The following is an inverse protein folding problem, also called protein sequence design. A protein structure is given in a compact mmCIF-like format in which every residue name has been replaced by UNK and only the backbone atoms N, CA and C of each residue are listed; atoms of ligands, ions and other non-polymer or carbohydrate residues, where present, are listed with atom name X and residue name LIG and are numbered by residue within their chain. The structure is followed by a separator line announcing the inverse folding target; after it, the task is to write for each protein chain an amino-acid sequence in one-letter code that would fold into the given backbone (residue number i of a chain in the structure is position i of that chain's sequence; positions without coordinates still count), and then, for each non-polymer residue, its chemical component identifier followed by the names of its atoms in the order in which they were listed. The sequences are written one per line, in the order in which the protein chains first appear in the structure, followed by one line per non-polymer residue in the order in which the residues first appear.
data_IF_968755659094
#
_entry.id   IF_968755659094
#
_cell.length_a   1.000
_cell.length_b   1.000
_cell.length_c   1.000
_cell.angle_alpha   90.00
_cell.angle_beta   90.00
_cell.angle_gamma   90.00
#
_symmetry.space_group_name_H-M   'P 1'
#
loop_
_entity.id
_entity.type
_entity.pdbx_description
1 polymer ?
#
# COMPACT_ATOMS: atom_id res chain seq x y z
N UNK A 1 15.95 21.19 -23.10
CA UNK A 1 14.77 19.85 -23.61
C UNK A 1 14.64 18.97 -22.56
N UNK A 2 13.77 18.82 -22.05
CA UNK A 2 12.66 18.02 -20.50
C UNK A 2 12.45 16.71 -21.33
N UNK A 3 13.08 15.12 -21.15
CA UNK A 3 12.66 14.42 -22.29
C UNK A 3 11.61 13.95 -21.37
N UNK A 4 10.42 13.76 -22.23
CA UNK A 4 9.06 13.05 -21.87
C UNK A 4 9.54 11.78 -21.69
N UNK A 5 8.89 10.78 -21.04
CA UNK A 5 9.40 9.26 -21.04
C UNK A 5 7.85 8.40 -20.47
N UNK A 6 7.08 7.80 -21.55
CA UNK A 6 5.78 7.22 -20.90
C UNK A 6 6.42 5.47 -20.53
N UNK A 7 6.20 4.15 -19.83
CA UNK A 7 6.41 3.18 -19.37
C UNK A 7 4.98 3.16 -19.16
N UNK A 8 4.38 1.87 -20.45
CA UNK A 8 3.60 1.01 -19.90
C UNK A 8 3.96 -0.32 -18.21
N UNK A 9 3.88 -0.34 -17.41
CA UNK A 9 3.47 -1.58 -16.44
C UNK A 9 2.55 -2.08 -16.36
N UNK A 10 2.23 -3.98 -16.40
CA UNK A 10 1.63 -4.40 -15.76
C UNK A 10 1.98 -5.87 -15.37
N UNK A 11 0.90 -6.37 -14.97
CA UNK A 11 1.02 -7.99 -14.20
C UNK A 11 0.16 -8.40 -13.89
N UNK A 12 0.69 -10.11 -14.46
CA UNK A 12 -0.38 -11.45 -14.20
C UNK A 12 0.09 -12.37 -13.25
N UNK A 13 -0.59 -12.32 -11.90
CA UNK A 13 -0.38 -13.34 -11.11
C UNK A 13 -1.48 -14.40 -10.56
N UNK A 14 -1.01 -15.79 -10.47
CA UNK A 14 -1.77 -16.70 -10.85
C UNK A 14 -1.59 -17.89 -9.18
N UNK A 15 -2.11 -17.96 -8.56
CA UNK A 15 -2.13 -18.29 -6.98
C UNK A 15 -2.41 -19.82 -7.36
N UNK A 16 -2.12 -20.77 -6.73
CA UNK A 16 -2.48 -22.18 -6.66
C UNK A 16 -2.29 -22.66 -5.40
N UNK A 17 -3.44 -23.29 -4.46
CA UNK A 17 -3.16 -24.25 -3.34
C UNK A 17 -3.78 -25.47 -3.56
N UNK A 18 -3.00 -26.81 -2.59
CA UNK A 18 -3.62 -27.47 -2.48
C UNK A 18 -3.69 -27.91 -1.27
N UNK A 19 -4.81 -28.26 -0.60
CA UNK A 19 -4.42 -28.84 0.85
C UNK A 19 -4.22 -30.72 0.86
N UNK A 20 -3.60 -31.42 2.02
CA UNK A 20 -4.04 -32.63 1.65
C UNK A 20 -4.10 -32.91 3.83
N UNK A 21 -5.43 -33.66 3.96
CA UNK A 21 -4.90 -34.57 4.96
C UNK A 21 -5.69 -33.23 6.07
N UNK A 22 -6.52 -32.17 6.17
CA UNK A 22 -7.08 -31.20 6.52
C UNK A 22 -8.52 -31.43 7.09
N UNK A 23 -8.39 -31.28 8.18
CA UNK A 23 -9.80 -31.79 9.09
C UNK A 23 -10.68 -30.18 8.83
N UNK A 24 -10.18 -29.40 8.43
CA UNK A 24 -11.04 -28.11 8.29
C UNK A 24 -11.95 -27.79 6.99
N UNK A 25 -11.85 -28.45 6.10
CA UNK A 25 -12.06 -28.71 4.46
C UNK A 25 -11.67 -27.62 4.38
N UNK A 26 -10.46 -27.30 4.04
CA UNK A 26 -9.90 -26.47 2.89
C UNK A 26 -10.32 -26.56 1.69
N UNK A 27 -10.56 -25.78 0.79
CA UNK A 27 -10.67 -26.11 -0.86
C UNK A 27 -9.57 -26.06 -1.51
N UNK A 28 -8.75 -27.16 -2.91
CA UNK A 28 -8.37 -27.29 -3.79
C UNK A 28 -8.77 -25.82 -4.78
N UNK A 29 -7.88 -24.62 -5.05
CA UNK A 29 -8.11 -23.88 -6.09
C UNK A 29 -6.99 -22.98 -6.42
N UNK A 30 -7.64 -22.53 -7.89
CA UNK A 30 -6.68 -21.53 -8.56
C UNK A 30 -7.39 -20.53 -8.53
N UNK A 31 -6.92 -19.49 -8.23
CA UNK A 31 -7.04 -17.60 -8.42
C UNK A 31 -5.91 -16.96 -9.42
N UNK A 32 -6.74 -16.28 -9.88
CA UNK A 32 -5.80 -15.07 -10.73
C UNK A 32 -5.74 -13.69 -9.34
N UNK A 33 -4.78 -13.94 -8.49
CA UNK A 33 -4.22 -12.77 -7.77
C UNK A 33 -4.17 -11.78 -8.07
N UNK A 34 -3.56 -11.46 -9.09
CA UNK A 34 -3.54 -9.86 -9.92
C UNK A 34 -3.43 -10.19 -10.47
N UNK A 35 -4.46 -9.06 -11.84
CA UNK A 35 -4.43 -8.13 -13.09
C UNK A 35 -4.58 -6.98 -13.36
N UNK A 36 -2.88 -6.83 -13.18
CA UNK A 36 -2.44 -4.75 -12.85
C UNK A 36 -2.33 -4.64 -14.79
N UNK A 37 -2.40 -3.28 -14.92
CA UNK A 37 -2.18 -2.89 -15.97
C UNK A 37 -2.32 -1.10 -15.34
N UNK A 38 -0.91 -0.21 -15.73
CA UNK A 38 -0.95 0.95 -15.10
C UNK A 38 0.18 1.75 -16.23
N UNK A 39 0.39 2.73 -16.13
CA UNK A 39 1.58 2.83 -16.67
C UNK A 39 2.64 4.20 -15.59
N UNK A 40 3.61 4.53 -15.59
CA UNK A 40 4.49 5.54 -14.76
C UNK A 40 5.15 6.09 -16.54
N UNK A 41 4.54 8.05 -16.02
CA UNK A 41 5.32 8.96 -17.36
C UNK A 41 6.32 9.74 -15.98
N UNK A 42 7.47 10.25 -16.64
CA UNK A 42 7.96 11.19 -16.27
C UNK A 42 7.97 12.34 -17.73
N UNK A 43 7.30 13.48 -16.94
CA UNK A 43 6.19 14.65 -17.80
C UNK A 43 7.32 15.93 -17.64
N UNK A 44 8.08 16.26 -19.09
CA UNK A 44 9.02 17.46 -19.22
C UNK A 44 10.42 17.19 -18.17
N UNK A 45 10.53 17.83 -17.26
CA UNK A 45 11.81 17.50 -16.30
C UNK A 45 11.67 17.18 -14.93
N UNK A 46 10.61 17.73 -14.61
CA UNK A 46 10.11 17.67 -13.09
C UNK A 46 9.20 17.01 -12.63
N UNK A 47 8.00 16.74 -13.81
CA UNK A 47 6.71 16.15 -13.80
C UNK A 47 6.59 14.48 -13.51
N UNK A 48 6.14 13.99 -12.67
CA UNK A 48 5.91 12.22 -12.47
C UNK A 48 4.60 12.02 -12.46
N UNK A 49 3.94 11.18 -12.92
CA UNK A 49 2.67 10.57 -12.48
C UNK A 49 2.81 8.79 -12.90
N UNK A 50 1.98 8.18 -12.21
CA UNK A 50 1.71 6.92 -11.62
C UNK A 50 0.24 6.36 -12.11
N UNK A 51 -0.04 5.72 -12.80
CA UNK A 51 -1.50 4.75 -12.49
C UNK A 51 -1.75 3.51 -12.44
N UNK A 52 -1.83 2.81 -11.93
CA UNK A 52 -2.23 1.18 -11.71
C UNK A 52 -3.46 0.61 -11.14
N UNK A 53 -4.44 -0.52 -12.12
CA UNK A 53 -5.52 -0.63 -11.76
C UNK A 53 -5.24 -2.49 -11.63
N UNK A 54 -5.72 -3.01 -10.71
CA UNK A 54 -5.72 -4.41 -10.89
C UNK A 54 -7.02 -4.68 -10.98
N UNK A 55 -7.38 -5.60 -11.47
CA UNK A 55 -8.90 -6.16 -12.55
C UNK A 55 -8.81 -7.46 -11.79
N UNK A 56 -8.18 -8.01 -10.59
CA UNK A 56 -8.53 -9.24 -10.24
C UNK A 56 -10.05 -9.17 -9.28
N UNK A 57 -10.44 -10.53 -9.17
CA UNK A 57 -11.34 -11.02 -8.30
C UNK A 57 -12.72 -10.10 -9.17
N UNK A 58 -13.19 -9.91 -10.53
CA UNK A 58 -14.09 -9.55 -11.50
C UNK A 58 -14.43 -7.97 -10.44
N UNK A 59 -13.59 -7.23 -10.00
CA UNK A 59 -13.64 -5.90 -9.29
C UNK A 59 -12.49 -4.96 -10.26
N UNK A 60 -12.77 -3.86 -10.10
CA UNK A 60 -12.05 -2.50 -10.34
C UNK A 60 -11.12 -1.87 -9.25
N UNK A 61 -10.13 -2.08 -8.81
CA UNK A 61 -9.69 -1.47 -7.78
C UNK A 61 -7.99 -0.60 -8.30
N UNK A 62 -8.32 1.13 -8.05
CA UNK A 62 -7.12 1.87 -8.36
C UNK A 62 -6.67 1.60 -6.89
N UNK A 63 -5.10 1.14 -7.35
CA UNK A 63 -4.28 1.11 -6.87
C UNK A 63 -3.00 2.63 -6.53
N UNK A 64 -2.56 2.81 -7.21
CA UNK A 64 -1.46 4.10 -7.53
C UNK A 64 -2.27 4.93 -8.92
N UNK A 65 -2.94 6.00 -8.17
CA UNK A 65 -3.10 7.21 -8.75
C UNK A 65 -2.95 8.87 -8.72
N UNK A 66 -1.75 9.20 -9.15
CA UNK A 66 -1.39 10.52 -8.31
C UNK A 66 -0.10 11.06 -9.70
N UNK A 67 0.25 12.35 -8.92
CA UNK A 67 1.15 13.44 -9.65
C UNK A 67 2.49 13.65 -8.72
N UNK A 68 3.19 13.98 -8.82
CA UNK A 68 4.44 13.99 -8.20
C UNK A 68 5.25 15.26 -8.81
N UNK A 69 5.79 16.22 -8.30
CA UNK A 69 6.48 17.42 -8.97
C UNK A 69 7.96 16.61 -8.49
N UNK A 70 8.87 17.31 -8.69
CA UNK A 70 10.24 16.85 -8.40
C UNK A 70 11.50 17.48 -8.62
N UNK A 71 11.12 18.89 -9.04
CA UNK A 71 11.63 20.13 -9.21
C UNK A 71 12.34 20.78 -8.32
N UNK A 72 12.36 20.34 -7.08
CA UNK A 72 13.19 20.39 -5.85
C UNK A 72 14.31 19.59 -5.38
N UNK A 73 15.57 20.01 -5.12
CA UNK A 73 16.77 19.35 -4.89
C UNK A 73 16.10 17.98 -3.99
N UNK A 74 16.25 16.92 -4.77
CA UNK A 74 16.12 15.59 -3.68
C UNK A 74 14.95 15.77 -2.96
N UNK A 75 14.00 16.40 -3.04
CA UNK A 75 12.54 16.02 -2.62
C UNK A 75 11.35 16.24 -3.89
N UNK A 76 10.54 15.76 -3.57
CA UNK A 76 9.02 15.01 -4.87
C UNK A 76 7.92 15.56 -3.35
N UNK A 77 7.09 16.11 -4.39
CA UNK A 77 5.80 16.64 -3.52
C UNK A 77 4.87 15.96 -4.46
N UNK A 78 3.89 14.93 -3.61
CA UNK A 78 3.14 14.29 -4.41
C UNK A 78 1.93 14.50 -4.62
N UNK A 79 0.66 14.21 -5.07
CA UNK A 79 -0.41 14.63 -4.50
C UNK A 79 -1.74 13.55 -5.44
N UNK A 80 -2.69 13.17 -5.14
CA UNK A 80 -3.37 11.49 -5.57
C UNK A 80 -3.41 10.11 -4.62
N UNK A 81 -3.65 9.22 -5.40
CA UNK A 81 -3.71 8.05 -4.17
C UNK A 81 -2.46 6.61 -4.39
N UNK A 82 -1.87 7.03 -3.56
CA UNK A 82 -0.56 6.07 -3.15
C UNK A 82 -0.40 5.34 -1.79
N UNK A 83 0.61 4.75 -1.45
CA UNK A 83 1.14 4.20 -0.63
C UNK A 83 1.61 5.30 0.84
N UNK A 84 0.77 5.08 1.87
CA UNK A 84 0.86 5.98 3.15
C UNK A 84 2.30 5.61 3.39
N UNK A 85 3.32 6.47 4.08
CA UNK A 85 4.66 6.24 4.34
C UNK A 85 4.46 5.48 5.47
N UNK A 86 4.22 4.08 5.77
CA UNK A 86 4.31 3.47 7.17
C UNK A 86 4.26 2.00 6.94
N UNK A 87 4.98 1.24 7.37
CA UNK A 87 5.40 -0.38 7.57
C UNK A 87 6.09 -0.25 5.83
N UNK A 88 7.61 -1.13 6.15
CA UNK A 88 8.20 -1.88 5.21
C UNK A 88 7.92 -2.63 4.70
N UNK A 89 7.20 -3.27 4.55
CA UNK A 89 6.58 -4.53 3.80
C UNK A 89 5.26 -4.04 2.96
N UNK A 90 4.29 -3.01 3.52
CA UNK A 90 2.87 -2.38 2.57
C UNK A 90 4.33 -1.84 1.51
N UNK A 91 5.42 -0.94 1.56
CA UNK A 91 5.87 -0.06 1.06
C UNK A 91 6.39 -0.49 -0.16
N UNK A 92 6.96 -2.34 0.39
CA UNK A 92 7.85 -3.38 -0.80
C UNK A 92 6.62 -3.74 -1.57
N UNK A 93 7.21 -3.51 -2.85
CA UNK A 93 6.40 -3.79 -4.03
C UNK A 93 5.61 -5.37 -3.56
N UNK A 94 4.77 -5.88 -3.94
CA UNK A 94 4.67 -7.49 -4.24
C UNK A 94 5.09 -7.85 -5.15
N UNK A 95 5.99 -7.63 -5.58
CA UNK A 95 7.03 -8.52 -6.95
C UNK A 95 7.96 -9.13 -6.12
N UNK A 96 8.12 -8.42 -5.04
CA UNK A 96 9.89 -8.15 -4.15
C UNK A 96 9.35 -8.97 -2.70
N UNK A 97 8.25 -9.54 -2.59
CA UNK A 97 8.43 -10.07 -1.32
C UNK A 97 8.62 -11.61 -1.21
N UNK A 98 8.94 -11.73 -0.49
CA UNK A 98 9.61 -13.16 -0.31
C UNK A 98 8.73 -14.69 0.12
N UNK A 99 7.87 -13.93 0.50
CA UNK A 99 6.24 -14.93 0.87
C UNK A 99 5.65 -14.70 -0.25
N UNK A 100 4.52 -15.56 -0.30
CA UNK A 100 3.21 -15.68 -0.65
C UNK A 100 2.32 -14.42 -0.53
N UNK A 101 2.28 -14.04 0.50
CA UNK A 101 1.48 -13.16 1.24
C UNK A 101 2.58 -12.52 2.06
N UNK A 102 2.16 -11.02 2.68
CA UNK A 102 2.89 -9.86 3.77
C UNK A 102 2.48 -10.63 5.38
N UNK A 103 3.70 -10.27 5.98
CA UNK A 103 3.44 -10.61 7.65
C UNK A 103 2.00 -9.62 7.94
N UNK A 104 1.24 -10.86 8.68
CA UNK A 104 0.49 -10.14 9.43
C UNK A 104 -0.05 -8.48 10.28
N UNK A 105 1.60 -8.26 10.69
CA UNK A 105 1.45 -7.03 11.35
C UNK A 105 1.21 -6.08 9.50
N UNK A 106 1.45 -6.59 8.70
CA UNK A 106 0.86 -5.59 7.33
C UNK A 106 -0.54 -5.45 7.68
N UNK A 107 -1.35 -5.82 8.00
CA UNK A 107 -2.49 -5.30 7.80
C UNK A 107 -3.14 -4.54 8.74
N UNK A 108 -2.17 -4.25 9.79
CA UNK A 108 -2.29 -2.42 10.52
C UNK A 108 -1.57 -1.11 9.80
N UNK A 109 -1.23 -1.88 8.73
CA UNK A 109 -0.80 -0.60 7.82
C UNK A 109 -2.00 -0.05 7.00
N UNK A 110 -1.89 1.60 7.05
CA UNK A 110 -3.18 1.70 6.00
C UNK A 110 -3.21 2.05 4.70
N UNK A 111 -2.16 1.02 4.14
CA UNK A 111 -1.92 0.59 2.70
C UNK A 111 -2.07 2.26 1.81
N UNK A 112 -3.16 2.44 1.17
CA UNK A 112 -3.50 3.01 -0.27
C UNK A 112 -4.22 4.48 0.47
N UNK A 113 -3.92 5.27 0.29
CA UNK A 113 -5.03 7.09 0.42
C UNK A 113 -4.69 7.87 -0.52
N UNK A 114 -5.91 8.43 -0.25
CA UNK A 114 -6.28 10.00 -1.45
C UNK A 114 -5.55 10.90 -0.40
N UNK A 115 -4.56 11.32 -1.20
CA UNK A 115 -3.64 12.67 0.28
C UNK A 115 -2.65 13.49 -0.63
N UNK A 116 -1.81 13.74 0.20
CA UNK A 116 -0.88 15.03 -0.22
C UNK A 116 0.74 13.86 0.37
N UNK A 117 1.64 14.44 -0.33
CA UNK A 117 3.02 13.70 -0.03
C UNK A 117 4.06 14.39 -0.05
N UNK A 118 5.03 14.85 1.04
CA UNK A 118 6.02 15.34 1.01
C UNK A 118 7.78 14.42 1.08
N UNK A 119 8.42 14.16 0.08
CA UNK A 119 9.75 12.68 0.62
C UNK A 119 10.59 13.60 0.04
N UNK A 120 12.00 13.70 0.85
CA UNK A 120 13.42 14.09 1.12
C UNK A 120 14.46 12.71 0.32
N UNK A 121 14.77 12.89 -0.14
CA UNK A 121 15.84 11.67 -0.51
C UNK A 121 18.00 12.19 -0.44
N UNK A 122 18.31 11.91 0.95
CA UNK A 122 20.12 12.14 0.78
C UNK A 122 20.56 10.88 0.58
N UNK A 123 21.99 11.05 0.89
CA UNK A 123 22.95 10.07 0.42
C UNK A 123 22.65 8.57 1.38
N UNK A 124 22.08 8.95 1.84
CA UNK A 124 22.23 7.81 3.56
C UNK A 124 21.07 8.01 4.17
N UNK A 125 20.13 8.66 3.90
CA UNK A 125 19.22 8.65 4.86
C UNK A 125 17.85 9.43 3.68
N UNK A 126 16.48 8.86 4.61
CA UNK A 126 15.25 9.68 3.69
C UNK A 126 14.23 9.66 4.47
N UNK A 127 13.61 10.36 3.95
CA UNK A 127 11.97 10.72 4.97
C UNK A 127 10.84 11.15 3.87
N UNK A 128 9.76 10.45 4.26
CA UNK A 128 8.53 10.67 3.96
C UNK A 128 7.14 11.29 4.76
N UNK A 129 6.26 11.99 4.50
CA UNK A 129 5.28 12.73 5.33
C UNK A 129 4.27 12.82 4.60
N UNK A 130 3.02 12.18 4.94
CA UNK A 130 1.83 12.93 4.22
C UNK A 130 0.65 13.04 4.98
N UNK A 131 0.04 13.76 4.92
CA UNK A 131 -1.31 13.89 5.24
C UNK A 131 -2.39 13.00 3.90
N UNK A 132 -3.75 12.46 4.60
CA UNK A 132 -4.77 11.77 3.76
C UNK A 132 -5.66 11.87 4.39
N UNK A 133 -6.41 11.42 3.11
CA UNK A 133 -8.54 11.07 3.69
C UNK A 133 -8.37 9.67 4.03
N UNK A 134 -9.50 9.27 4.74
CA UNK A 134 -9.74 7.66 4.99
C UNK A 134 -9.18 6.57 3.53
N UNK A 135 -10.24 7.24 2.80
CA UNK A 135 -11.07 6.26 1.36
C UNK A 135 -10.93 7.13 0.26
N UNK A 136 -11.01 6.32 -0.80
CA UNK A 136 -11.27 6.87 -2.49
C UNK A 136 -12.40 6.85 -2.37
N UNK A 137 -13.81 6.10 -1.93
CA UNK A 137 -15.34 6.54 -1.91
C UNK A 137 -15.44 7.33 -1.49
N UNK A 138 -16.11 8.15 -1.34
CA UNK A 138 -16.75 9.05 -0.54
C UNK A 138 -18.34 8.58 -0.54
N UNK A 139 -18.43 8.06 0.34
CA UNK A 139 -20.20 7.57 1.00
C UNK A 139 -21.18 8.53 1.23
N UNK A 140 -21.86 9.08 -0.16
CA UNK A 140 -22.88 9.84 0.21
C UNK A 140 -23.72 10.33 1.02
N UNK A 141 -23.47 9.65 2.17
CA UNK A 141 -24.64 9.81 3.51
C UNK A 141 -24.71 10.89 4.22
N UNK A 142 -23.85 11.88 4.02
CA UNK A 142 -23.59 13.04 4.57
C UNK A 142 -22.79 13.15 5.49
N UNK A 143 -21.83 11.95 6.32
CA UNK A 143 -21.00 11.45 7.06
C UNK A 143 -19.52 12.07 6.67
N UNK A 144 -19.32 13.05 7.38
CA UNK A 144 -18.00 14.18 7.30
C UNK A 144 -16.73 12.65 7.41
N UNK A 145 -16.26 12.68 6.24
CA UNK A 145 -14.88 11.96 6.07
C UNK A 145 -13.78 11.99 7.03
N UNK A 146 -13.12 10.78 7.31
CA UNK A 146 -12.07 10.77 8.32
C UNK A 146 -10.67 11.44 7.95
N UNK A 147 -9.90 11.74 8.45
CA UNK A 147 -8.27 12.33 7.63
C UNK A 147 -7.39 11.80 8.88
N UNK A 148 -6.09 11.47 8.14
CA UNK A 148 -4.74 11.16 9.34
C UNK A 148 -3.54 11.53 7.95
N UNK A 149 -2.35 11.17 9.08
CA UNK A 149 -0.91 11.51 8.78
C UNK A 149 -0.39 10.48 9.05
N UNK A 150 0.86 10.04 8.17
CA UNK A 150 1.75 9.46 8.69
C UNK A 150 3.69 10.32 8.41
N UNK A 151 4.60 9.59 8.83
CA UNK A 151 5.67 9.95 8.84
C UNK A 151 6.81 8.70 8.92
N UNK A 152 7.51 8.67 7.77
CA UNK A 152 8.41 7.94 7.99
C UNK A 152 10.24 8.64 7.69
N UNK A 153 11.06 8.21 8.38
CA UNK A 153 12.16 8.28 8.12
C UNK A 153 13.14 6.67 8.09
N UNK A 154 13.96 7.45 7.19
CA UNK A 154 15.24 5.95 7.26
C UNK A 154 16.22 6.27 7.29
N UNK A 155 17.59 5.64 8.12
CA UNK A 155 18.66 5.81 7.70
C UNK A 155 19.70 4.57 7.66
N UNK A 156 21.05 4.53 6.77
CA UNK A 156 21.75 3.87 6.49
C UNK A 156 23.27 4.33 6.72
N UNK A 157 23.45 3.80 8.20
CA UNK A 157 24.77 4.47 8.32
C UNK A 157 25.91 4.05 8.22
N UNK A 158 26.09 2.69 7.18
CA UNK A 158 26.73 1.78 7.06
C UNK A 158 26.11 1.58 5.24
N UNK A 159 26.47 1.65 4.39
CA UNK A 159 26.63 1.17 2.74
C UNK A 159 27.61 1.19 2.32
N UNK A 160 28.32 -0.28 2.47
CA UNK A 160 29.74 -0.51 1.81
C UNK A 160 29.15 -1.14 0.38
N UNK A 161 28.28 -1.86 0.55
CA UNK A 161 28.09 -2.43 -1.32
C UNK A 161 26.32 -3.12 -0.74
N UNK A 162 25.55 -2.96 -2.06
CA UNK A 162 24.35 -3.76 -1.90
C UNK A 162 24.10 -5.09 -0.70
N UNK A 163 25.31 -5.86 -0.78
CA UNK A 163 25.24 -6.69 0.42
C UNK A 163 25.71 -6.68 1.57
N UNK A 164 26.42 -5.55 1.67
CA UNK A 164 26.63 -4.79 3.25
C UNK A 164 26.37 -3.76 3.64
N UNK A 165 25.13 -3.31 4.02
CA UNK A 165 24.12 -2.42 4.63
C UNK A 165 23.77 -2.56 6.30
N UNK A 166 23.84 -1.46 6.34
CA UNK A 166 22.58 -1.11 7.75
C UNK A 166 21.97 -0.39 7.86
N UNK A 167 20.53 -0.67 7.56
CA UNK A 167 19.41 0.24 7.81
C UNK A 167 18.39 0.29 8.55
N UNK A 168 18.16 1.35 9.24
CA UNK A 168 17.39 1.37 10.26
C UNK A 168 16.05 2.91 9.94
N UNK A 169 15.20 2.02 10.43
CA UNK A 169 13.88 3.06 9.98
C UNK A 169 13.08 3.06 11.13
N UNK A 170 12.10 4.06 11.39
CA UNK A 170 11.21 4.34 12.08
C UNK A 170 9.88 5.07 11.01
N UNK A 171 8.72 4.33 11.62
CA UNK A 171 7.40 5.55 11.29
C UNK A 171 5.94 5.30 12.06
N UNK A 172 5.36 6.50 12.11
CA UNK A 172 3.94 7.06 13.11
C UNK A 172 3.22 7.03 12.18
N UNK A 173 2.14 6.49 12.34
CA UNK A 173 0.38 6.69 11.72
C UNK A 173 -0.23 7.19 12.91
N UNK A 174 -1.44 8.10 12.46
CA UNK A 174 -2.62 8.81 13.17
C UNK A 174 -3.45 8.69 12.31
N UNK A 175 -4.80 8.24 12.06
CA UNK A 175 -6.17 8.52 11.57
C UNK A 175 -6.97 8.61 12.67
N UNK A 176 -7.68 9.48 11.79
CA UNK A 176 -9.40 9.90 12.96
C UNK A 176 -10.34 9.11 11.95
N UNK A 177 -10.86 8.65 12.10
CA UNK A 177 -12.42 7.47 11.63
C UNK A 177 -13.33 8.87 11.23
N UNK A 178 -14.31 8.34 10.47
CA UNK A 178 -15.30 8.11 9.91
C UNK A 178 -16.16 9.17 11.13
N UNK A 179 -17.05 9.96 11.22
CA UNK A 179 -17.62 10.47 12.20
C UNK A 179 -19.22 9.46 12.43
N UNK A 180 -19.13 8.94 13.18
CA UNK A 180 -20.04 7.92 13.66
C UNK A 180 -19.17 6.16 13.35
N UNK A 181 -18.43 5.86 12.96
CA UNK A 181 -17.15 4.95 12.87
C UNK A 181 -16.43 4.59 14.14
N UNK A 182 -17.57 3.58 15.51
CA UNK A 182 -17.14 3.40 16.80
C UNK A 182 -16.17 1.83 16.40
N UNK A 183 -16.28 1.17 15.19
CA UNK A 183 -15.95 0.10 14.67
C UNK A 183 -14.14 0.01 14.51
N UNK A 184 -13.23 -0.22 15.16
CA UNK A 184 -12.13 -0.66 14.41
C UNK A 184 -12.19 -2.43 14.21
N UNK A 185 -11.94 -2.32 12.82
CA UNK A 185 -11.90 -3.73 11.94
C UNK A 185 -10.67 -3.95 11.60
N UNK A 186 -10.05 -4.74 12.55
CA UNK A 186 -8.90 -5.26 11.52
C UNK A 186 -9.18 -6.07 10.72
N UNK A 187 -8.94 -5.60 9.20
CA UNK A 187 -8.81 -6.44 8.24
C UNK A 187 -8.20 -7.68 8.16
N UNK A 188 -9.22 -8.63 7.53
CA UNK A 188 -8.25 -10.22 7.68
C UNK A 188 -7.46 -10.27 6.40
N UNK A 189 -6.34 -10.64 6.69
CA UNK A 189 -5.52 -10.76 5.43
C UNK A 189 -5.23 -12.59 5.53
N UNK A 190 -6.17 -13.12 4.53
CA UNK A 190 -6.02 -14.19 4.15
C UNK A 190 -4.48 -14.61 3.48
N UNK A 191 -3.51 -15.50 4.42
CA UNK A 191 -2.30 -15.65 3.89
C UNK A 191 -2.45 -16.19 2.43
N UNK A 192 -3.56 -17.18 2.26
CA UNK A 192 -4.21 -17.68 1.04
C UNK A 192 -5.91 -17.42 0.56
N UNK A 193 -5.95 -16.83 -0.26
CA UNK A 193 -7.58 -16.39 -1.06
C UNK A 193 -8.70 -17.35 -0.62
N UNK A 194 -7.90 -18.86 -0.69
CA UNK A 194 -8.64 -20.11 -0.19
C UNK A 194 -9.08 -20.69 1.01
N UNK A 195 -8.48 -19.62 2.31
CA UNK A 195 -8.98 -20.34 3.34
C UNK A 195 -10.48 -20.11 3.79
N UNK A 196 -10.82 -21.19 4.55
CA UNK A 196 -12.04 -20.82 4.70
C UNK A 196 -12.33 -19.58 5.91
N UNK A 197 -13.04 -18.70 5.87
CA UNK A 197 -13.25 -17.54 6.83
C UNK A 197 -13.39 -18.35 7.89
N UNK A 198 -12.83 -18.36 8.96
CA UNK A 198 -13.16 -18.52 10.29
C UNK A 198 -14.54 -17.93 10.62
N UNK A 199 -15.48 -18.35 11.07
CA UNK A 199 -16.54 -18.12 11.70
C UNK A 199 -16.25 -16.86 12.90
N UNK A 200 -15.03 -16.91 13.14
CA UNK A 200 -14.51 -15.54 14.21
C UNK A 200 -14.57 -14.28 13.53
N UNK A 201 -14.54 -14.21 12.43
CA UNK A 201 -14.71 -12.47 11.85
C UNK A 201 -16.25 -12.01 12.48
N UNK A 202 -17.21 -12.43 12.45
CA UNK A 202 -18.32 -12.07 13.32
C UNK A 202 -18.34 -11.62 14.64
N UNK A 203 -17.04 -11.72 15.41
CA UNK A 203 -16.99 -11.53 16.44
C UNK A 203 -16.14 -10.48 16.83
N UNK A 204 -14.93 -9.81 15.93
CA UNK A 204 -14.33 -9.28 16.22
C UNK A 204 -14.58 -7.68 15.94
N UNK A 205 -15.80 -7.27 16.14
CA UNK A 205 -16.47 -6.24 16.94
C UNK A 205 -15.51 -5.74 17.92
N UNK A 206 -14.50 -5.96 18.60
CA UNK A 206 -14.00 -5.47 19.38
C UNK A 206 -14.12 -4.06 19.94
N UNK A 207 -14.95 -3.61 21.05
CA UNK A 207 -15.36 -2.40 21.30
C UNK A 207 -14.30 -1.90 22.09
N UNK A 208 -13.27 -1.47 22.06
CA UNK A 208 -12.25 -0.84 22.61
C UNK A 208 -12.86 0.39 23.78
N UNK A 209 -13.50 0.22 24.94
CA UNK A 209 -13.99 1.15 25.76
C UNK A 209 -13.08 2.00 25.96
#
# INVERSE_FOLDING_TARGET
DGATSFRLVGRVQVDGVMFSGNENRLANAVTLRRVRIGYKAKIAKDWVSEFDVDFAENAVDVKDAYIGYQGFKNSEIQAGHFKVPFGMDTLTSSKDIWFVERAYVDSWSPDRRLGVAYSYGGDNFSAKADLFAQTIAVDATGINQGWGWAARGTWAPVMKSETRAVHVGAAAAWSKPNAGSTNFGVPQVHEVDFSARPECTKASKAKFL
#
